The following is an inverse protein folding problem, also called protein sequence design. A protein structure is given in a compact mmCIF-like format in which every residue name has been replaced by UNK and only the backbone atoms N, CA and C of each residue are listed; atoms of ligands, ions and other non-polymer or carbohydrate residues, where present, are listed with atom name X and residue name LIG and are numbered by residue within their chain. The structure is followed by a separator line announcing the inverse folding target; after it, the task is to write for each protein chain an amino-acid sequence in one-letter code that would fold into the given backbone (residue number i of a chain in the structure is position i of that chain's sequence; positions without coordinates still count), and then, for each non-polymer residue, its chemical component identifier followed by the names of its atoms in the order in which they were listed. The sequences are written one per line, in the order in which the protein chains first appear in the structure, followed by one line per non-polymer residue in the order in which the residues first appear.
data_IF_478095513155
#
_entry.id   IF_478095513155
#
_cell.length_a   1.000
_cell.length_b   1.000
_cell.length_c   1.000
_cell.angle_alpha   90.00
_cell.angle_beta   90.00
_cell.angle_gamma   90.00
#
_symmetry.space_group_name_H-M   'P 1'
#
loop_
_entity.id
_entity.type
_entity.pdbx_description
1 polymer ?
#
# COMPACT_ATOMS: atom_id res chain seq x y z
N UNK A 1 -8.93 10.77 9.39
CA UNK A 1 -8.62 9.49 9.66
C UNK A 1 -9.66 8.54 10.25
N UNK A 2 -10.51 7.95 9.73
CA UNK A 2 -11.54 7.31 10.24
C UNK A 2 -11.30 6.36 11.21
N UNK A 3 -11.27 6.20 12.71
CA UNK A 3 -11.42 5.38 13.69
C UNK A 3 -12.29 4.06 13.44
N UNK A 4 -13.37 4.19 13.03
CA UNK A 4 -14.16 2.88 12.81
C UNK A 4 -13.54 2.11 11.15
N UNK A 5 -13.00 2.44 10.73
CA UNK A 5 -12.20 1.80 9.56
C UNK A 5 -10.71 1.11 10.21
N UNK A 6 -10.34 1.72 10.82
CA UNK A 6 -9.19 1.18 11.63
C UNK A 6 -9.41 -0.14 12.46
N UNK A 7 -10.50 0.47 13.38
CA UNK A 7 -11.14 -1.21 13.97
C UNK A 7 -11.59 -1.98 13.49
N UNK A 8 -12.43 -1.69 12.23
CA UNK A 8 -12.78 -2.74 11.44
C UNK A 8 -11.75 -3.77 10.92
N UNK A 9 -10.08 -3.39 10.32
CA UNK A 9 -9.61 -4.09 9.77
C UNK A 9 -9.11 -4.88 10.98
N UNK A 10 -8.74 -4.15 12.13
CA UNK A 10 -7.84 -4.77 13.43
C UNK A 10 -9.07 -5.61 13.65
N UNK A 11 -10.16 -5.73 13.65
CA UNK A 11 -11.18 -6.44 14.01
C UNK A 11 -11.77 -7.78 13.05
N UNK A 12 -10.85 -7.64 12.05
CA UNK A 12 -11.09 -8.54 10.67
C UNK A 12 -10.61 -10.10 11.45
N UNK A 13 -11.47 -11.36 11.04
CA UNK A 13 -10.87 -12.51 11.39
C UNK A 13 -10.35 -13.10 9.96
N UNK A 14 -9.55 -13.75 9.56
CA UNK A 14 -8.72 -14.44 8.72
C UNK A 14 -8.61 -16.23 9.14
N UNK A 15 -9.51 -16.56 8.46
CA UNK A 15 -9.49 -18.09 8.24
C UNK A 15 -8.29 -18.83 7.77
N UNK A 16 -8.30 -20.22 7.62
CA UNK A 16 -7.04 -20.32 6.80
C UNK A 16 -7.36 -20.75 5.29
N UNK A 17 -8.70 -20.64 4.99
CA UNK A 17 -8.78 -20.84 3.67
C UNK A 17 -8.94 -18.83 2.79
N UNK A 18 -8.93 -17.77 4.10
CA UNK A 18 -8.39 -16.58 3.70
C UNK A 18 -6.90 -16.22 3.26
N UNK A 19 -6.42 -17.19 4.44
CA UNK A 19 -5.10 -16.79 3.90
C UNK A 19 -4.54 -17.75 3.09
N UNK A 20 -5.19 -18.85 2.32
CA UNK A 20 -5.04 -19.61 0.97
C UNK A 20 -5.28 -18.47 -0.31
N UNK A 21 -6.19 -18.26 -0.24
CA UNK A 21 -6.50 -17.00 -1.32
C UNK A 21 -6.16 -16.05 -1.24
N UNK A 22 -5.50 -15.36 -0.39
CA UNK A 22 -4.69 -14.50 -0.23
C UNK A 22 -3.58 -14.46 -1.19
N UNK A 23 -2.92 -15.80 -1.56
CA UNK A 23 -1.82 -16.20 -1.78
C UNK A 23 -2.36 -16.56 -3.52
N UNK A 24 -3.81 -16.72 -3.85
CA UNK A 24 -3.93 -16.68 -4.86
C UNK A 24 -3.87 -18.93 -4.98
N UNK A 25 -4.26 -18.81 -3.76
CA UNK A 25 -3.99 -20.56 -3.67
C UNK A 25 -2.64 -21.24 -3.65
N UNK A 26 -1.71 -20.55 -3.99
CA UNK A 26 -0.22 -21.11 -4.65
C UNK A 26 0.55 -21.31 -3.15
N UNK A 27 0.44 -21.39 -1.82
CA UNK A 27 0.69 -21.91 -0.43
C UNK A 27 -0.60 -22.30 -0.04
N UNK A 28 -0.27 -23.20 1.22
CA UNK A 28 -1.13 -24.26 1.94
C UNK A 28 -1.02 -22.90 3.47
N UNK A 29 -1.70 -22.54 4.37
CA UNK A 29 -2.04 -22.06 5.38
C UNK A 29 -0.76 -21.93 6.20
N UNK A 30 -0.05 -23.21 6.55
CA UNK A 30 1.10 -23.24 7.23
C UNK A 30 2.25 -23.12 6.68
N UNK A 31 2.46 -22.80 5.12
CA UNK A 31 3.70 -21.92 4.90
C UNK A 31 3.16 -20.21 4.66
N UNK A 32 1.95 -20.10 5.09
CA UNK A 32 2.14 -18.79 4.51
C UNK A 32 2.18 -17.54 5.55
N UNK A 33 1.94 -18.50 6.72
CA UNK A 33 2.78 -17.65 8.28
C UNK A 33 4.08 -16.82 7.56
N UNK A 34 5.06 -17.58 6.85
CA UNK A 34 6.45 -16.88 6.96
C UNK A 34 6.70 -15.64 6.06
N UNK A 35 5.10 -15.45 5.30
CA UNK A 35 5.17 -14.48 3.95
C UNK A 35 4.17 -13.33 4.32
N UNK A 36 3.01 -14.38 5.22
CA UNK A 36 1.93 -13.27 5.18
C UNK A 36 2.35 -11.70 5.95
N UNK A 37 3.10 -11.27 6.57
CA UNK A 37 3.51 -10.27 6.95
C UNK A 37 3.82 -9.43 6.07
N UNK A 38 4.93 -9.90 5.56
CA UNK A 38 5.69 -8.84 3.94
C UNK A 38 4.35 -8.79 2.80
N UNK A 39 3.84 -10.09 2.75
CA UNK A 39 2.60 -9.39 1.53
C UNK A 39 1.75 -8.71 2.29
N UNK A 40 1.17 -8.91 3.30
CA UNK A 40 -0.25 -7.67 3.69
C UNK A 40 0.61 -6.28 4.28
N UNK A 41 1.60 -6.08 4.45
CA UNK A 41 2.52 -4.70 4.71
C UNK A 41 2.77 -4.66 2.96
N UNK A 42 2.76 -4.84 2.17
CA UNK A 42 3.38 -4.23 1.18
C UNK A 42 2.01 -4.17 0.10
N UNK A 43 0.86 -4.71 0.74
CA UNK A 43 -0.04 -4.85 -0.26
C UNK A 43 -0.81 -3.31 0.36
N UNK A 44 -1.02 -3.10 1.28
CA UNK A 44 -0.98 -1.93 2.22
C UNK A 44 -0.50 -0.62 1.29
N UNK A 45 0.90 -0.48 1.29
CA UNK A 45 1.58 0.24 0.69
C UNK A 45 1.28 0.04 -0.80
N UNK A 46 1.25 -0.43 -1.40
CA UNK A 46 0.53 -0.70 -2.94
C UNK A 46 -0.41 -0.13 -2.86
N UNK A 47 -1.74 -0.01 -2.45
CA UNK A 47 -3.36 0.32 -1.97
C UNK A 47 -2.92 1.62 -1.36
N UNK A 48 -2.11 2.21 -1.12
CA UNK A 48 -2.00 3.51 -0.38
C UNK A 48 -1.18 4.61 -1.92
N UNK A 49 -0.39 3.71 -2.25
CA UNK A 49 -0.06 4.05 -3.53
C UNK A 49 -0.77 4.61 -4.98
N UNK A 50 -1.63 3.50 -4.89
CA UNK A 50 -2.65 3.58 -6.29
C UNK A 50 -3.24 4.76 -5.82
N UNK A 51 -4.14 4.73 -4.44
CA UNK A 51 -5.12 5.57 -4.13
C UNK A 51 -4.31 7.25 -4.16
N UNK A 52 -3.18 7.59 -3.57
CA UNK A 52 -2.45 8.80 -4.07
C UNK A 52 -2.27 9.08 -5.01
N UNK A 53 -1.63 8.68 -6.55
CA UNK A 53 -1.99 8.58 -7.71
C UNK A 53 -2.94 8.98 -8.20
N UNK A 54 -3.98 8.17 -8.07
CA UNK A 54 -5.12 8.56 -8.17
C UNK A 54 -5.82 10.02 -7.92
N UNK A 55 -5.38 10.02 -6.66
CA UNK A 55 -5.90 11.46 -5.94
C UNK A 55 -5.30 12.47 -7.07
N UNK A 56 -3.80 12.26 -7.09
CA UNK A 56 -2.60 13.22 -8.00
C UNK A 56 -3.62 13.46 -9.46
N UNK A 57 -4.09 12.81 -10.19
CA UNK A 57 -4.57 12.31 -11.52
C UNK A 57 -2.99 11.82 -12.34
N UNK A 58 -1.76 11.18 -11.28
CA UNK A 58 -0.87 10.33 -12.12
C UNK A 58 -1.19 9.30 -12.94
N UNK A 59 -0.62 8.82 -13.87
CA UNK A 59 -0.24 7.19 -14.44
C UNK A 59 -0.94 6.50 -13.04
N UNK A 60 -0.86 5.10 -13.44
CA UNK A 60 -0.78 4.33 -12.74
C UNK A 60 0.87 3.56 -12.15
N UNK A 61 0.34 2.63 -11.20
CA UNK A 61 1.79 2.20 -10.37
C UNK A 61 2.63 1.92 -11.56
N UNK A 62 3.94 2.31 -12.14
CA UNK A 62 4.74 1.68 -13.24
C UNK A 62 5.12 -0.32 -12.44
N UNK A 63 5.56 -0.88 -13.52
CA UNK A 63 6.21 -1.88 -13.18
C UNK A 63 7.28 -2.01 -12.09
N UNK A 64 7.32 -3.47 -11.87
CA UNK A 64 8.54 -3.04 -10.31
C UNK A 64 9.66 -3.12 -11.54
N UNK A 65 10.44 -2.59 -10.77
CA UNK A 65 12.23 -1.71 -10.83
C UNK A 65 13.28 -2.69 -9.98
N UNK A 66 14.65 -3.17 -10.33
CA UNK A 66 15.41 -2.77 -9.51
C UNK A 66 15.62 -1.92 -8.42
N UNK A 67 15.88 -2.43 -7.45
CA UNK A 67 15.91 -1.47 -5.91
C UNK A 67 16.96 -0.73 -6.14
N UNK A 68 16.95 0.62 -6.08
CA UNK A 68 17.68 1.77 -5.76
C UNK A 68 17.64 2.40 -4.67
N UNK A 69 18.34 2.89 -3.43
CA UNK A 69 18.11 3.52 -2.60
C UNK A 69 19.07 4.38 -2.63
N UNK A 70 19.50 4.90 -3.92
CA UNK A 70 19.73 6.68 -4.00
C UNK A 70 18.79 7.50 -3.90
N UNK A 71 18.36 8.70 -3.06
CA UNK A 71 17.83 9.73 -2.49
C UNK A 71 17.87 9.89 -4.15
N UNK A 72 17.13 11.35 -4.58
CA UNK A 72 17.38 11.99 -6.13
C UNK A 72 17.94 13.19 -5.58
N UNK A 73 19.29 13.62 -5.98
CA UNK A 73 19.98 14.74 -5.96
C UNK A 73 18.64 16.16 -6.19
N UNK A 74 19.30 17.23 -5.85
CA UNK A 74 18.66 18.10 -6.03
C UNK A 74 18.62 18.75 -7.64
N UNK A 75 19.56 18.46 -8.50
CA UNK A 75 19.64 18.48 -9.60
C UNK A 75 19.00 18.02 -10.22
N UNK A 76 18.62 16.74 -10.18
CA UNK A 76 17.79 15.74 -10.84
C UNK A 76 16.36 15.80 -10.31
N UNK A 77 15.95 16.22 -9.08
CA UNK A 77 14.48 17.42 -9.10
C UNK A 77 14.28 18.74 -9.15
N UNK A 78 15.11 19.49 -9.70
CA UNK A 78 15.21 20.63 -10.72
C UNK A 78 15.52 20.30 -12.29
N UNK A 79 15.36 19.31 -12.21
CA UNK A 79 15.36 18.80 -13.96
C UNK A 79 13.60 18.29 -14.15
N UNK A 80 12.73 17.91 -13.28
CA UNK A 80 11.94 17.28 -13.60
C UNK A 80 11.03 18.42 -14.50
N UNK A 81 10.67 17.97 -15.07
CA UNK A 81 9.55 18.99 -16.13
C UNK A 81 8.43 19.32 -16.29
N UNK A 82 7.69 18.28 -15.33
CA UNK A 82 6.21 18.06 -15.01
C UNK A 82 6.50 17.45 -13.41
N UNK A 83 4.72 18.12 -12.40
CA UNK A 83 4.27 17.25 -11.64
C UNK A 83 4.54 15.94 -11.02
N UNK A 84 4.05 14.88 -12.01
CA UNK A 84 3.92 13.24 -11.95
C UNK A 84 5.61 13.25 -12.11
N UNK A 85 6.58 13.74 -13.11
CA UNK A 85 8.29 13.52 -12.89
C UNK A 85 8.43 13.72 -11.76
N UNK A 86 8.51 14.68 -11.16
CA UNK A 86 8.99 15.50 -9.56
C UNK A 86 8.58 14.25 -8.76
N UNK A 87 6.80 13.94 -8.67
CA UNK A 87 6.93 13.10 -7.79
C UNK A 87 7.50 11.12 -8.22
N UNK A 88 7.62 11.14 -9.56
CA UNK A 88 8.22 9.28 -10.16
C UNK A 88 9.61 9.86 -9.25
N UNK A 89 10.55 10.80 -8.86
CA UNK A 89 11.89 10.62 -8.52
C UNK A 89 11.85 10.47 -6.89
N UNK A 90 10.30 11.27 -6.26
CA UNK A 90 10.17 11.23 -4.96
C UNK A 90 9.41 9.94 -4.57
N UNK A 91 8.75 9.25 -5.21
CA UNK A 91 7.37 8.17 -5.25
C UNK A 91 8.33 6.88 -4.08
N UNK A 92 7.86 6.71 -2.62
CA UNK A 92 8.09 5.47 -2.20
C UNK A 92 8.49 4.53 -2.60
N UNK A 93 9.83 4.11 -1.74
CA UNK A 93 10.74 2.93 -2.84
C UNK A 93 10.82 2.25 -1.77
N UNK A 94 10.70 0.75 -1.76
CA UNK A 94 10.66 -0.82 -1.01
C UNK A 94 11.79 -1.55 -1.58
N UNK A 95 12.64 -1.73 -1.04
CA UNK A 95 13.04 -3.24 -1.40
C UNK A 95 12.09 -4.62 -1.29
N UNK A 96 11.20 -4.57 -0.72
CA UNK A 96 9.76 -5.45 -0.62
C UNK A 96 9.35 -5.62 -1.87
N UNK A 97 8.75 -4.62 -2.01
CA UNK A 97 8.41 -4.39 -3.52
C UNK A 97 8.95 -3.87 -5.15
N UNK A 98 10.05 -4.81 -5.35
CA UNK A 98 10.89 -4.20 -6.05
C UNK A 98 11.56 -5.73 -6.85
N UNK A 99 12.48 -5.92 -7.97
CA UNK A 99 12.87 -6.62 -8.41
C UNK A 99 13.84 -7.72 -7.40
N UNK A 100 14.61 -6.86 -6.84
CA UNK A 100 15.73 -7.29 -5.55
C UNK A 100 14.82 -8.04 -4.48
N UNK A 101 13.48 -8.39 -4.72
CA UNK A 101 12.80 -8.94 -2.91
C UNK A 101 13.23 -10.46 -2.88
N UNK A 102 13.35 -10.77 -2.20
CA UNK A 102 13.17 -12.27 -1.50
C UNK A 102 12.62 -13.09 -1.08
N UNK A 103 11.38 -12.56 -0.95
CA UNK A 103 10.35 -13.24 -0.40
C UNK A 103 8.67 -12.55 -1.12
N UNK A 104 8.96 -11.76 -2.47
CA UNK A 104 7.75 -11.47 -3.41
C UNK A 104 8.17 -11.38 -4.58
N UNK A 105 6.93 -11.81 -4.98
CA UNK A 105 6.90 -10.86 -6.90
C UNK A 105 5.86 -9.99 -6.80
N UNK A 106 6.09 -9.17 -7.96
CA UNK A 106 4.80 -8.23 -8.06
C UNK A 106 3.39 -9.00 -8.21
N UNK A 107 3.11 -10.44 -9.33
CA UNK A 107 1.90 -10.90 -9.33
C UNK A 107 1.37 -11.50 -7.60
N UNK A 108 2.38 -11.39 -6.60
CA UNK A 108 1.71 -11.89 -5.30
C UNK A 108 1.14 -10.97 -4.75
N UNK A 109 1.67 -9.28 -4.89
CA UNK A 109 0.83 -8.34 -4.50
C UNK A 109 -0.29 -8.20 -5.04
N UNK A 110 -0.57 -8.20 -6.47
CA UNK A 110 -1.63 -7.70 -7.27
C UNK A 110 -2.76 -8.80 -7.07
N UNK A 111 -2.40 -10.02 -6.18
CA UNK A 111 -3.49 -10.92 -5.90
C UNK A 111 -3.66 -10.47 -4.59
N UNK A 112 -2.75 -10.65 -4.01
CA UNK A 112 -3.26 -10.18 -2.07
C UNK A 112 -4.35 -8.46 -2.09
N UNK A 113 -3.79 -7.57 -3.04
CA UNK A 113 -4.48 -6.17 -3.20
C UNK A 113 -5.85 -6.75 -3.77
N UNK A 114 -6.02 -7.69 -4.93
CA UNK A 114 -7.03 -8.16 -5.22
C UNK A 114 -7.95 -8.65 -4.74
N UNK A 115 -7.21 -9.50 -3.32
CA UNK A 115 -8.26 -10.03 -2.39
C UNK A 115 -8.69 -9.39 -0.67
N UNK A 116 -7.69 -8.36 -1.10
CA UNK A 116 -8.01 -7.56 -0.03
C UNK A 116 -9.35 -5.93 -0.15
N UNK A 117 -9.20 -5.94 -0.99
CA UNK A 117 -9.68 -5.07 -1.30
C UNK A 117 -12.07 -5.47 -1.67
N UNK A 118 -11.85 -6.81 -1.81
CA UNK A 118 -12.47 -7.38 -1.30
C UNK A 118 -13.24 -7.96 0.17
N UNK A 119 -12.07 -8.58 0.94
CA UNK A 119 -12.41 -8.59 2.51
C UNK A 119 -12.46 -7.57 3.06
N UNK A 120 -11.24 -6.55 3.10
CA UNK A 120 -11.17 -5.95 3.77
C UNK A 120 -11.35 -4.50 3.34
N UNK A 121 -12.26 -3.93 2.58
CA UNK A 121 -11.76 -2.31 1.34
C UNK A 121 -12.18 -1.11 2.17
N UNK A 122 -11.93 -1.57 3.92
CA UNK A 122 -11.54 -0.15 5.04
C UNK A 122 -9.98 0.03 4.21
N UNK A 123 -9.39 -0.58 4.14
CA UNK A 123 -8.01 -0.19 3.95
C UNK A 123 -7.90 0.86 2.59
N UNK A 124 -8.75 0.66 1.47
CA UNK A 124 -8.70 1.43 0.80
C UNK A 124 -9.82 2.67 0.72
N UNK A 125 -10.58 2.72 1.43
CA UNK A 125 -11.48 2.89 2.29
C UNK A 125 -10.38 4.91 2.90
N UNK A 126 -10.32 4.07 3.83
CA UNK A 126 -8.84 4.90 4.54
C UNK A 126 -8.03 5.75 3.78
N UNK A 127 -7.01 5.43 2.84
CA UNK A 127 -6.45 5.84 1.87
C UNK A 127 -6.97 6.94 0.82
N UNK A 128 -8.31 6.60 0.64
CA UNK A 128 -9.08 7.30 -0.42
C UNK A 128 -9.49 8.87 0.56
N UNK A 129 -10.18 8.37 1.33
CA UNK A 129 -10.37 9.24 2.65
C UNK A 129 -9.59 10.32 2.86
N UNK A 130 -8.56 9.87 3.13
CA UNK A 130 -7.43 10.86 3.61
C UNK A 130 -7.18 11.94 2.46
N UNK A 131 -6.86 11.37 1.19
CA UNK A 131 -6.82 12.26 -0.03
C UNK A 131 -7.64 13.07 -0.34
N UNK A 132 -8.69 12.75 -0.39
CA UNK A 132 -9.73 13.84 -0.63
C UNK A 132 -9.91 14.70 0.30
N UNK A 133 -9.47 14.18 1.90
CA UNK A 133 -9.36 15.65 2.34
C UNK A 133 -8.65 16.53 2.77
N UNK A 134 -7.04 16.12 2.15
CA UNK A 134 -6.07 16.99 1.88
C UNK A 134 -6.74 17.35 0.53
N UNK A 135 -7.13 17.14 -0.67
CA UNK A 135 -7.32 17.75 -1.51
C UNK A 135 -8.71 17.74 -2.48
N UNK A 136 -9.37 18.37 -1.96
CA UNK A 136 -10.89 18.56 -2.01
C UNK A 136 -11.83 18.85 -3.53
N UNK A 137 -10.91 19.56 -3.83
CA UNK A 137 -10.96 20.46 -5.39
C UNK A 137 -9.94 20.39 -6.44
N UNK A 138 -10.75 19.94 -7.91
CA UNK A 138 -9.71 20.01 -8.91
C UNK A 138 -10.59 21.51 -9.45
N UNK A 139 -9.05 22.40 -10.08
CA UNK A 139 -7.86 21.61 -10.59
C UNK A 139 -6.99 22.86 -9.84
N UNK A 140 -6.69 22.69 -8.62
CA UNK A 140 -5.45 22.59 -8.01
C UNK A 140 -4.38 22.45 -8.80
N UNK A 141 -3.45 22.87 -9.35
CA UNK A 141 -2.55 22.40 -9.65
C UNK A 141 -1.22 23.04 -8.26
N UNK A 142 -1.61 21.25 -8.29
CA UNK A 142 -0.70 21.05 -7.17
C UNK A 142 1.24 21.02 -7.50
N UNK A 143 2.08 22.61 -6.51
CA UNK A 143 3.23 22.56 -6.65
C UNK A 143 4.18 21.16 -5.86
N UNK A 144 5.48 21.46 -5.91
CA UNK A 144 6.14 20.45 -5.34
C UNK A 144 5.89 20.28 -3.86
N UNK A 145 5.84 21.12 -3.24
CA UNK A 145 5.95 21.35 -1.49
C UNK A 145 4.26 20.54 -1.35
N UNK A 146 3.64 20.64 -2.14
CA UNK A 146 2.17 20.06 -2.19
C UNK A 146 2.33 18.57 -2.20
N UNK A 147 3.25 18.12 -3.42
CA UNK A 147 3.00 16.91 -3.56
C UNK A 147 3.73 16.20 -2.56
N UNK A 148 5.57 16.60 -1.79
CA UNK A 148 5.50 16.14 -0.62
C UNK A 148 4.85 16.17 0.55
N UNK A 149 3.85 17.14 0.76
CA UNK A 149 2.85 16.65 1.92
C UNK A 149 2.19 15.68 1.60
N UNK A 150 1.52 15.46 0.87
CA UNK A 150 0.63 14.29 0.25
C UNK A 150 1.47 12.84 0.56
N UNK A 151 3.04 12.83 0.02
CA UNK A 151 4.25 11.73 0.16
C UNK A 151 4.01 11.37 1.56
N UNK A 152 3.95 12.74 2.17
CA UNK A 152 4.02 12.08 3.65
C UNK A 152 2.37 11.69 4.73
N UNK A 153 1.98 12.42 4.00
CA UNK A 153 0.45 11.67 4.46
C UNK A 153 -0.10 10.76 4.03
N UNK A 154 0.47 9.83 2.78
CA UNK A 154 0.43 8.15 1.90
C UNK A 154 1.43 7.47 3.18
N UNK A 155 2.28 8.52 3.67
CA UNK A 155 3.25 7.46 4.98
C UNK A 155 3.02 7.55 6.38
N UNK A 156 2.24 8.89 6.59
CA UNK A 156 1.79 8.52 7.96
C UNK A 156 0.34 7.38 8.03
N UNK A 157 -0.60 7.56 6.81
CA UNK A 157 -1.80 6.73 6.70
C UNK A 157 -1.36 5.62 6.69
N UNK A 158 -0.32 4.70 5.85
CA UNK A 158 0.21 3.74 5.76
C UNK A 158 0.98 2.90 7.20
N UNK A 159 1.33 3.83 7.97
CA UNK A 159 1.95 3.45 9.23
C UNK A 159 0.40 2.88 10.45
N UNK A 160 -0.57 3.77 10.33
CA UNK A 160 -1.58 3.57 10.84
C UNK A 160 -2.40 1.94 10.64
N UNK A 161 -2.88 2.11 9.13
CA UNK A 161 -3.43 0.85 8.14
C UNK A 161 -2.47 -0.48 8.72
N UNK A 162 -1.21 -0.24 8.45
CA UNK A 162 -0.06 -1.79 8.76
C UNK A 162 -0.33 -1.74 10.38
N UNK A 163 -0.46 -1.00 11.22
CA UNK A 163 -0.30 -0.86 12.79
C UNK A 163 -2.00 -1.98 12.60
N UNK A 164 -3.00 -1.59 12.08
CA UNK A 164 -4.19 -2.27 12.38
C UNK A 164 -4.41 -3.58 11.36
N UNK A 165 -3.85 -3.68 10.50
CA UNK A 165 -3.88 -5.05 9.37
C UNK A 165 -2.62 -6.04 10.07
N UNK A 166 -1.58 -5.41 11.02
CA UNK A 166 -0.46 -6.32 11.40
C UNK A 166 -1.73 -7.08 12.91
N UNK A 167 -2.35 -6.29 13.82
CA UNK A 167 -3.22 -6.87 14.49
C UNK A 167 -4.21 -7.46 14.38
N UNK A 168 -4.89 -7.73 12.90
CA UNK A 168 -5.42 -8.33 11.97
C UNK A 168 -4.79 -9.84 11.85
N UNK A 169 -3.44 -9.99 11.82
CA UNK A 169 -2.90 -10.94 10.73
C UNK A 169 -2.53 -12.13 12.49
N UNK A 170 -2.57 -11.28 13.60
CA UNK A 170 -2.42 -11.88 15.10
C UNK A 170 -3.26 -12.55 15.76
N UNK A 171 -4.73 -12.35 14.93
CA UNK A 171 -5.67 -13.01 15.79
C UNK A 171 -5.67 -14.76 15.54
N UNK A 172 -4.75 -15.68 16.40
CA UNK A 172 -4.81 -16.69 16.17
C UNK A 172 -5.90 -17.62 16.29
N UNK A 173 -6.53 -17.55 17.24
CA UNK A 173 -8.33 -17.75 17.16
C UNK A 173 -8.87 -17.67 16.17
N UNK A 174 -8.69 -17.30 14.97
CA UNK A 174 -9.30 -17.33 13.51
C UNK A 174 -9.09 -17.99 13.08
N UNK A 175 -7.81 -18.79 12.97
CA UNK A 175 -6.85 -19.79 12.07
C UNK A 175 -7.53 -21.35 12.49
N UNK A 176 -8.03 -21.47 13.70
CA UNK A 176 -9.27 -22.33 13.74
C UNK A 176 -10.39 -22.73 13.60
N UNK A 177 -10.93 -21.82 13.42
CA UNK A 177 -12.51 -21.83 12.97
C UNK A 177 -13.03 -22.37 11.44
N UNK A 178 -13.61 -23.80 11.48
CA UNK A 178 -13.54 -24.35 9.93
C UNK A 178 -15.74 -23.24 9.37
#
# INVERSE_FOLDING_TARGET
MGKKELTNIATTCLTQKDLELLTGNALRYQAVGFVLFHLIEQSVVTIGLEELRTALKFSPLPPWKPFNETEPSDHELATATTIEEYYNLREPRSKMRSLDSRYLFEHNIDTAVTYLNKRVPSIRIIFKKAFEEACPDPPKVLDKKEIDSMIELNRATAVEVKKATSTMIYIDKCWYVE
#
